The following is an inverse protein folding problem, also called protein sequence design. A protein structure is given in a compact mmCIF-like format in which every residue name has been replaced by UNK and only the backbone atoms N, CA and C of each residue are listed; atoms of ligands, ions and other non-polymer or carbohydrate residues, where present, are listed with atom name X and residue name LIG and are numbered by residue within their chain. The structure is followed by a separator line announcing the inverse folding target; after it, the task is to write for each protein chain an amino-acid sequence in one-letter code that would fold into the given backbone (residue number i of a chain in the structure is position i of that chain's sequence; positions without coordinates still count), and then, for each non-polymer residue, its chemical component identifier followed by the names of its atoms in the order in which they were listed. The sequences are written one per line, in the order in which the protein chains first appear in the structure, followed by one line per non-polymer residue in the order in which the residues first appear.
data_IF_674805638544
#
_entry.id   IF_674805638544
#
_cell.length_a   1.000
_cell.length_b   1.000
_cell.length_c   1.000
_cell.angle_alpha   90.00
_cell.angle_beta   90.00
_cell.angle_gamma   90.00
#
_symmetry.space_group_name_H-M   'P 1'
#
loop_
_entity.id
_entity.type
_entity.pdbx_description
1 polymer ?
#
# COMPACT_ATOMS: atom_id res chain seq x y z
N UNK A 1 -11.15 -15.89 3.24
CA UNK A 1 -10.12 -16.86 2.19
C UNK A 1 -9.20 -14.96 1.56
N UNK A 2 -8.43 -14.81 2.69
CA UNK A 2 -7.25 -14.29 2.30
C UNK A 2 -6.12 -14.75 2.14
N UNK A 3 -5.65 -13.80 1.00
CA UNK A 3 -4.30 -14.60 0.30
C UNK A 3 -3.06 -13.51 0.80
N UNK A 4 -2.18 -14.35 1.75
CA UNK A 4 -1.59 -13.88 2.23
C UNK A 4 -0.39 -13.53 1.25
N UNK A 5 -0.19 -14.45 0.18
CA UNK A 5 0.86 -14.10 -0.93
C UNK A 5 0.46 -12.36 -1.30
N UNK A 6 -0.37 -12.03 -1.10
CA UNK A 6 -1.04 -10.65 -1.94
C UNK A 6 0.46 -9.70 -1.39
N UNK A 7 1.21 -8.87 -2.14
CA UNK A 7 1.66 -7.93 -1.74
C UNK A 7 1.11 -6.47 -0.99
N UNK A 8 1.51 -6.22 0.22
CA UNK A 8 0.64 -5.00 0.66
C UNK A 8 1.30 -3.93 0.19
N UNK A 9 1.45 -3.71 -0.80
CA UNK A 9 1.12 -2.35 -1.86
C UNK A 9 0.02 -2.76 -2.75
N UNK A 10 0.04 -3.77 -2.93
CA UNK A 10 -1.01 -3.88 -4.17
C UNK A 10 -2.46 -2.83 -3.69
N UNK A 11 -3.09 -3.18 -2.17
CA UNK A 11 -4.41 -2.11 -2.06
C UNK A 11 -3.75 -0.83 -2.08
N UNK A 12 -2.54 -0.21 -1.72
CA UNK A 12 -2.06 1.55 -2.12
C UNK A 12 -2.38 1.50 -3.71
N UNK A 13 -2.10 0.86 -4.55
CA UNK A 13 -2.40 0.77 -5.68
C UNK A 13 -3.82 0.78 -6.43
N UNK A 14 -4.35 0.40 -5.74
CA UNK A 14 -6.05 0.09 -6.43
C UNK A 14 -6.68 1.25 -5.38
N UNK A 15 -6.26 1.91 -3.88
CA UNK A 15 -6.48 3.01 -3.41
C UNK A 15 -6.59 3.93 -4.31
N UNK A 16 -5.70 4.24 -4.85
CA UNK A 16 -4.69 5.45 -5.62
C UNK A 16 -5.90 5.35 -6.73
N UNK A 17 -6.00 3.99 -7.49
CA UNK A 17 -6.98 4.28 -8.85
C UNK A 17 -8.67 4.66 -8.34
N UNK A 18 -9.38 4.32 -7.10
CA UNK A 18 -10.47 4.91 -7.01
C UNK A 18 -9.91 5.92 -6.15
N UNK A 19 -9.50 6.68 -5.44
CA UNK A 19 -9.05 8.16 -5.03
C UNK A 19 -9.13 8.71 -6.54
N UNK A 20 -8.63 8.25 -7.30
CA UNK A 20 -8.31 8.98 -8.85
C UNK A 20 -10.08 9.52 -9.21
N UNK A 21 -10.91 8.76 -9.51
CA UNK A 21 -12.19 8.11 -9.90
C UNK A 21 -13.47 9.14 -8.94
N UNK A 22 -13.04 8.73 -7.55
CA UNK A 22 -13.85 9.88 -6.48
C UNK A 22 -13.61 10.79 -6.27
N UNK A 23 -14.24 11.41 -4.98
CA UNK A 23 -14.71 12.87 -4.45
C UNK A 23 -15.21 12.49 -3.53
N UNK A 24 -14.95 13.75 -2.69
CA UNK A 24 -15.32 14.50 -1.39
C UNK A 24 -15.19 13.21 -0.13
N UNK A 25 -16.47 13.18 0.64
CA UNK A 25 -16.31 12.52 1.58
C UNK A 25 -15.33 10.41 1.13
N UNK A 26 -16.40 10.23 0.06
CA UNK A 26 -15.63 8.96 -0.50
C UNK A 26 -13.82 8.95 -0.95
N UNK A 27 -13.38 9.47 -1.38
CA UNK A 27 -12.20 10.02 -1.40
C UNK A 27 -11.15 10.14 -0.24
N UNK A 28 -11.78 10.54 0.95
CA UNK A 28 -11.06 11.01 2.05
C UNK A 28 -11.51 9.73 2.77
N UNK A 29 -12.31 8.77 2.80
CA UNK A 29 -12.54 7.28 3.50
C UNK A 29 -11.46 6.48 2.35
N UNK A 30 -11.20 6.77 0.98
CA UNK A 30 -10.43 5.56 0.80
C UNK A 30 -8.71 5.93 1.04
N UNK A 31 -8.58 7.01 1.11
CA UNK A 31 -7.11 7.74 1.03
C UNK A 31 -7.28 7.32 2.92
N UNK A 32 -7.45 7.15 4.03
CA UNK A 32 -7.29 6.75 5.20
C UNK A 32 -7.54 4.98 5.38
N UNK A 33 -8.54 4.41 4.50
CA UNK A 33 -8.75 3.36 4.87
C UNK A 33 -7.64 2.49 4.04
N UNK A 34 -7.30 2.76 2.76
CA UNK A 34 -6.05 2.27 2.23
C UNK A 34 -4.80 1.87 2.99
N UNK A 35 -4.44 2.42 3.70
CA UNK A 35 -2.88 2.23 4.38
C UNK A 35 -3.22 1.03 5.46
N UNK A 36 -4.63 1.52 6.15
CA UNK A 36 -5.16 0.58 7.53
C UNK A 36 -5.50 -0.63 6.75
N UNK A 37 -6.14 -0.92 5.69
CA UNK A 37 -6.16 -2.25 5.33
C UNK A 37 -5.25 -3.16 4.46
N UNK A 38 -4.18 -2.70 3.87
CA UNK A 38 -2.80 -2.63 4.01
C UNK A 38 -1.78 -2.93 4.96
N UNK A 39 -2.16 -2.35 5.69
CA UNK A 39 -1.36 -2.40 7.48
C UNK A 39 -1.79 -3.89 7.99
N UNK A 40 -3.31 -4.24 8.10
CA UNK A 40 -4.23 -5.43 8.88
C UNK A 40 -3.65 -6.24 8.18
N UNK A 41 -3.59 -6.23 6.60
CA UNK A 41 -3.11 -7.43 5.48
C UNK A 41 -1.95 -7.69 5.92
N UNK A 42 -0.96 -6.73 6.17
CA UNK A 42 0.64 -6.84 6.83
C UNK A 42 0.56 -8.09 7.59
N UNK A 43 0.30 -7.84 8.93
CA UNK A 43 0.13 -8.52 9.82
C UNK A 43 -0.05 -9.77 9.87
N UNK A 44 -0.73 -10.28 9.18
CA UNK A 44 -0.78 -11.74 8.56
C UNK A 44 0.31 -12.51 7.56
N UNK A 45 0.24 -11.67 6.75
CA UNK A 45 1.57 -11.92 5.88
C UNK A 45 2.95 -13.14 7.01
N UNK A 46 3.30 -14.20 6.50
CA UNK A 46 4.08 -15.11 7.54
C UNK A 46 5.75 -14.41 7.25
N UNK A 47 6.60 -13.91 8.06
CA UNK A 47 8.11 -14.51 7.42
C UNK A 47 8.08 -15.49 6.69
N UNK A 48 9.08 -14.99 5.57
CA UNK A 48 9.58 -15.78 4.83
C UNK A 48 8.60 -15.92 3.42
N UNK A 49 7.96 -15.18 3.23
CA UNK A 49 6.54 -15.28 2.16
C UNK A 49 7.09 -14.80 1.15
N UNK A 50 7.59 -15.40 0.01
CA UNK A 50 8.34 -14.96 -1.15
C UNK A 50 7.31 -15.19 -2.46
N UNK A 51 7.20 -13.36 -3.40
CA UNK A 51 6.47 -13.53 -4.78
C UNK A 51 7.70 -13.37 -5.66
N UNK A 52 7.45 -14.78 -6.53
CA UNK A 52 8.63 -14.75 -7.80
C UNK A 52 7.61 -14.39 -9.06
N UNK A 53 8.09 -14.03 -10.10
CA UNK A 53 7.88 -13.69 -11.14
C UNK A 53 8.75 -13.97 -12.46
N UNK A 54 8.76 -15.13 -13.26
CA UNK A 54 9.37 -15.51 -14.43
C UNK A 54 9.25 -14.18 -15.57
N UNK A 55 10.32 -13.72 -15.76
CA UNK A 55 10.28 -12.38 -16.81
C UNK A 55 11.26 -13.07 -17.61
N UNK A 56 11.33 -12.65 -19.18
CA UNK A 56 12.72 -13.09 -19.75
C UNK A 56 13.86 -13.83 -19.35
N UNK A 57 13.26 -14.89 -18.66
CA UNK A 57 14.22 -16.33 -18.19
C UNK A 57 15.04 -15.89 -17.24
N UNK A 58 14.51 -14.76 -16.33
CA UNK A 58 14.94 -14.25 -14.66
C UNK A 58 13.70 -14.57 -14.13
N UNK A 59 14.10 -15.02 -13.08
CA UNK A 59 13.23 -15.39 -12.02
C UNK A 59 13.51 -13.76 -11.18
N UNK A 60 12.21 -13.45 -10.92
CA UNK A 60 12.21 -11.63 -10.23
C UNK A 60 11.60 -11.94 -8.85
N UNK A 61 12.33 -12.09 -7.57
CA UNK A 61 11.30 -11.80 -6.56
C UNK A 61 10.81 -10.10 -6.34
N UNK A 62 9.70 -10.21 -6.34
CA UNK A 62 8.50 -9.00 -6.15
C UNK A 62 8.31 -8.47 -5.24
N UNK A 63 8.30 -9.51 -4.13
CA UNK A 63 7.86 -9.32 -3.01
C UNK A 63 8.49 -10.16 -1.91
N UNK A 64 9.22 -9.89 -1.34
CA UNK A 64 10.20 -11.23 0.36
C UNK A 64 10.02 -10.25 1.48
N UNK A 65 9.50 -11.29 2.44
CA UNK A 65 8.65 -10.47 3.66
C UNK A 65 10.02 -11.25 4.99
N UNK A 66 10.76 -10.56 5.39
CA UNK A 66 11.88 -10.96 6.70
C UNK A 66 11.41 -9.87 7.78
N UNK A 67 12.22 -10.18 8.63
CA UNK A 67 11.80 -9.46 10.11
C UNK A 67 12.42 -8.06 9.86
N UNK A 68 12.89 -7.80 9.08
CA UNK A 68 13.44 -6.17 8.90
C UNK A 68 12.79 -5.55 7.55
N UNK A 69 12.42 -6.10 6.70
CA UNK A 69 11.10 -5.76 5.98
C UNK A 69 9.55 -5.48 6.37
N UNK A 70 9.56 -6.58 7.38
CA UNK A 70 8.25 -5.86 8.32
C UNK A 70 8.47 -5.06 8.80
N UNK A 71 9.57 -4.76 9.79
CA UNK A 71 10.11 -3.32 10.43
C UNK A 71 9.49 -2.12 9.58
N UNK A 72 9.90 -1.89 8.77
CA UNK A 72 9.95 -0.81 7.72
C UNK A 72 8.71 -0.73 6.86
N UNK A 73 7.93 -1.79 6.79
CA UNK A 73 6.38 -2.02 6.31
C UNK A 73 5.68 -1.56 7.35
N UNK A 74 5.83 -2.10 8.93
CA UNK A 74 4.93 -1.20 9.50
C UNK A 74 5.02 0.28 10.03
N UNK A 75 6.37 0.92 9.29
CA UNK A 75 6.73 2.50 9.90
C UNK A 75 6.59 3.10 8.76
N UNK A 76 6.18 2.34 7.45
CA UNK A 76 5.96 2.88 6.03
C UNK A 76 4.30 3.01 6.21
N UNK A 77 3.63 2.23 6.59
CA UNK A 77 2.13 2.30 6.45
C UNK A 77 1.75 3.39 7.49
N UNK A 78 2.33 3.06 9.13
CA UNK A 78 1.85 4.35 9.70
C UNK A 78 2.46 5.70 9.04
N UNK A 79 3.65 5.68 8.29
CA UNK A 79 4.04 7.42 7.70
C UNK A 79 2.82 7.55 6.66
N UNK A 80 2.61 6.71 6.15
CA UNK A 80 1.50 6.64 4.65
C UNK A 80 0.19 7.28 5.13
N UNK A 81 -0.34 6.66 6.48
CA UNK A 81 -1.37 6.80 7.19
C UNK A 81 -1.62 8.25 7.50
N UNK A 82 -0.23 8.49 8.50
CA UNK A 82 -0.51 10.39 8.90
C UNK A 82 -0.36 11.23 7.58
N UNK A 83 0.84 11.07 6.62
CA UNK A 83 0.53 11.73 5.13
C UNK A 83 -0.77 11.88 4.77
N UNK A 84 -1.99 10.23 4.38
CA UNK A 84 -3.15 10.88 3.84
C UNK A 84 -3.92 11.46 4.74
N UNK A 85 -3.84 11.28 5.88
CA UNK A 85 -4.63 12.36 7.22
C UNK A 85 -4.11 13.91 7.03
N UNK A 86 -3.09 14.10 6.88
CA UNK A 86 -2.78 15.40 6.25
C UNK A 86 -3.23 15.66 5.13
N UNK A 87 -3.03 14.85 4.31
CA UNK A 87 -3.30 15.33 2.57
C UNK A 87 -4.91 15.45 2.53
N UNK A 88 -5.52 15.26 3.67
CA UNK A 88 -7.23 15.68 3.52
C UNK A 88 -7.42 17.01 3.23
N UNK A 89 -6.98 18.27 4.26
CA UNK A 89 -6.73 19.30 3.82
C UNK A 89 -5.88 19.92 2.35
N UNK A 90 -5.57 19.05 1.73
CA UNK A 90 -5.13 19.36 0.13
C UNK A 90 -6.04 19.07 -0.80
N UNK A 91 -6.73 20.20 -1.26
CA UNK A 91 -7.63 19.85 -2.32
C UNK A 91 -6.60 19.68 -3.90
N UNK A 92 -6.07 19.05 -3.94
CA UNK A 92 -5.43 18.23 -5.56
C UNK A 92 -5.37 17.22 -5.37
N UNK A 93 -6.09 16.61 -5.61
CA UNK A 93 -6.59 15.32 -6.28
C UNK A 93 -5.44 14.50 -6.83
N UNK A 94 -4.67 15.17 -7.53
CA UNK A 94 -3.28 14.35 -8.42
C UNK A 94 -2.41 14.41 -7.17
N UNK A 95 -1.79 15.37 -6.23
CA UNK A 95 -1.30 15.10 -5.07
C UNK A 95 -1.55 13.86 -4.12
N UNK A 96 -3.13 13.98 -3.87
CA UNK A 96 -3.62 12.33 -3.04
C UNK A 96 -3.40 11.11 -3.51
N UNK A 97 -3.59 11.45 -5.29
CA UNK A 97 -3.41 10.17 -5.64
C UNK A 97 -2.06 9.40 -5.60
N UNK A 98 -1.10 10.42 -6.05
CA UNK A 98 -0.01 10.43 -6.02
C UNK A 98 0.94 9.79 -5.00
N UNK A 99 0.51 10.68 -4.08
CA UNK A 99 0.69 10.25 -2.38
C UNK A 99 0.73 8.66 -1.94
N UNK A 100 -0.74 8.47 -2.48
CA UNK A 100 -1.14 6.78 -2.15
C UNK A 100 -0.15 6.10 -3.18
N UNK A 101 0.21 6.23 -4.45
CA UNK A 101 1.62 5.57 -5.25
C UNK A 101 2.30 5.55 -4.63
N UNK A 102 3.01 6.78 -4.46
CA UNK A 102 4.12 6.78 -3.83
C UNK A 102 4.52 5.60 -2.65
N UNK A 103 3.38 6.27 -1.48
CA UNK A 103 3.50 5.07 -0.62
C UNK A 103 3.36 3.78 -0.77
N UNK A 104 2.80 3.10 -1.84
CA UNK A 104 2.65 1.99 -2.09
C UNK A 104 3.98 1.37 -2.38
N UNK A 105 4.62 2.44 -3.21
CA UNK A 105 5.97 1.93 -3.86
C UNK A 105 7.10 2.14 -2.96
N UNK A 106 7.17 2.27 -1.71
CA UNK A 106 8.07 2.24 -1.03
C UNK A 106 7.56 0.86 0.28
N UNK A 107 6.55 0.45 -0.15
CA UNK A 107 5.85 -1.11 0.99
C UNK A 107 6.29 -2.31 -0.35
#
# INVERSE_FOLDING_TARGET
MWMPELPAFVPFFIGALIALVTTGKVRQAVLLITPVLSGLHLLTVPVGTIVSFNFLNFQMEVFEVDKLSLLFGYIFHLAAFICMLFALHVKDTLQQVSGLLYAGSAI
#
